data_IF_437021711322
#
_entry.id   IF_437021711322
#
_cell.length_a   1.000
_cell.length_b   1.000
_cell.length_c   1.000
_cell.angle_alpha   90.00
_cell.angle_beta   90.00
_cell.angle_gamma   90.00
#
_symmetry.space_group_name_H-M   'P 1'
#
loop_
_entity.id
_entity.type
_entity.pdbx_description
1 polymer ?
#
# COMPACT_ATOMS: atom_id res chain seq x y z
N UNK A 1 3.00 15.01 -0.25
CA UNK A 1 2.73 14.09 -1.43
C UNK A 1 3.92 14.26 -2.55
N UNK A 2 4.97 14.70 -2.54
CA UNK A 2 6.42 14.61 -3.48
C UNK A 2 7.11 13.20 -2.85
N UNK A 3 7.11 13.17 -1.07
CA UNK A 3 7.56 12.24 -0.69
C UNK A 3 6.86 10.79 -0.49
N UNK A 4 5.97 10.93 -0.67
CA UNK A 4 5.01 9.76 -0.71
C UNK A 4 5.00 9.12 -1.85
N UNK A 5 4.96 9.90 -2.94
CA UNK A 5 5.65 9.76 -4.25
C UNK A 5 6.33 8.65 -4.49
N UNK A 6 7.44 9.23 -4.30
CA UNK A 6 9.34 8.90 -3.98
C UNK A 6 9.31 7.90 -3.33
N UNK A 7 8.30 7.76 -2.40
CA UNK A 7 8.53 6.38 -1.59
C UNK A 7 7.46 5.08 -1.80
N UNK A 8 6.53 5.71 -2.36
CA UNK A 8 5.81 4.07 -3.07
C UNK A 8 5.75 4.04 -4.60
N UNK A 9 5.65 5.10 -4.85
CA UNK A 9 6.05 4.54 -6.74
C UNK A 9 7.52 5.42 -7.33
N UNK A 10 8.40 4.75 -6.73
CA UNK A 10 10.10 5.05 -7.00
C UNK A 10 10.55 4.86 -8.59
N UNK A 11 9.93 3.71 -8.89
CA UNK A 11 9.92 3.85 -10.93
C UNK A 11 9.00 4.71 -11.35
N UNK A 12 8.09 5.15 -10.68
CA UNK A 12 7.25 6.69 -11.58
C UNK A 12 8.02 7.47 -11.58
N UNK A 13 8.64 7.54 -9.92
CA UNK A 13 9.21 9.21 -9.84
C UNK A 13 10.41 9.15 -10.71
N UNK A 14 11.48 8.06 -10.63
CA UNK A 14 12.65 7.92 -12.05
C UNK A 14 12.14 8.88 -12.80
N UNK A 15 11.04 7.78 -13.44
CA UNK A 15 10.49 8.39 -15.20
C UNK A 15 10.08 10.12 -14.54
N UNK A 16 9.19 10.31 -13.73
CA UNK A 16 9.12 11.74 -13.73
C UNK A 16 10.33 13.09 -13.77
N UNK A 17 11.68 12.10 -12.92
CA UNK A 17 12.75 12.85 -12.72
C UNK A 17 13.44 13.02 -14.97
N UNK A 18 13.02 11.82 -15.14
CA UNK A 18 13.68 11.90 -16.60
C UNK A 18 13.04 12.72 -17.13
N UNK A 19 11.87 12.74 -17.38
CA UNK A 19 10.67 13.48 -18.33
C UNK A 19 10.57 14.83 -17.79
N UNK A 20 11.27 15.29 -16.53
CA UNK A 20 11.91 16.64 -15.91
C UNK A 20 12.81 17.13 -16.92
N UNK A 21 14.06 16.22 -16.92
CA UNK A 21 15.43 16.52 -17.62
C UNK A 21 15.54 16.76 -19.17
N UNK A 22 14.03 15.83 -19.78
CA UNK A 22 14.19 15.76 -21.01
C UNK A 22 13.10 17.15 -21.50
N UNK A 23 12.30 17.52 -20.62
CA UNK A 23 11.53 18.76 -21.33
C UNK A 23 12.67 19.95 -21.17
N UNK A 24 13.78 20.13 -19.97
CA UNK A 24 14.75 21.03 -20.43
C UNK A 24 15.66 20.73 -21.62
N UNK A 25 16.02 19.76 -22.19
CA UNK A 25 16.88 19.27 -22.87
C UNK A 25 16.24 19.88 -24.17
N UNK A 26 15.12 19.61 -24.37
CA UNK A 26 14.52 19.74 -25.83
C UNK A 26 13.65 21.02 -26.25
N UNK A 27 13.14 21.67 -24.85
CA UNK A 27 12.52 23.30 -24.63
C UNK A 27 13.16 24.11 -23.98
N UNK A 28 14.61 23.84 -23.02
CA UNK A 28 14.62 24.80 -22.73
C UNK A 28 13.97 25.81 -21.20
N UNK A 29 13.03 24.66 -20.92
CA UNK A 29 12.58 25.22 -20.09
C UNK A 29 13.26 24.25 -18.46
N UNK A 30 13.80 24.71 -17.44
CA UNK A 30 14.13 24.03 -16.15
C UNK A 30 12.67 24.19 -15.48
N UNK A 31 12.25 23.17 -14.87
CA UNK A 31 10.65 22.71 -14.47
C UNK A 31 11.67 22.24 -12.94
N UNK A 32 10.86 23.00 -11.93
CA UNK A 32 11.11 22.15 -10.66
C UNK A 32 10.86 20.97 -10.58
N UNK A 33 12.31 20.32 -9.70
CA UNK A 33 12.04 18.72 -9.75
C UNK A 33 10.99 18.02 -9.20
N UNK A 34 9.74 19.04 -8.28
CA UNK A 34 8.37 18.61 -7.65
C UNK A 34 8.09 18.27 -9.18
N UNK A 35 7.70 19.16 -9.87
CA UNK A 35 7.06 18.47 -11.27
C UNK A 35 7.60 16.80 -11.55
N UNK A 36 8.10 16.41 -11.16
CA UNK A 36 8.38 14.82 -11.44
C UNK A 36 7.24 14.04 -10.83
N UNK A 37 7.05 14.54 -9.50
CA UNK A 37 5.94 13.63 -8.90
C UNK A 37 4.84 13.68 -9.37
N UNK A 38 4.18 14.79 -10.26
CA UNK A 38 3.56 15.27 -10.71
C UNK A 38 3.38 14.19 -12.12
N UNK A 39 4.03 14.26 -12.76
CA UNK A 39 4.80 13.44 -13.81
C UNK A 39 4.25 11.55 -13.48
N UNK A 40 5.00 11.21 -12.12
CA UNK A 40 4.67 10.13 -12.10
C UNK A 40 3.17 9.62 -11.31
N UNK A 41 2.49 10.79 -10.57
CA UNK A 41 1.07 10.78 -10.76
C UNK A 41 0.30 10.30 -11.64
N UNK A 42 0.54 10.82 -12.56
CA UNK A 42 -0.21 10.67 -14.03
C UNK A 42 0.44 9.55 -14.77
N UNK A 43 1.51 8.91 -14.85
CA UNK A 43 1.92 7.40 -14.84
C UNK A 43 0.80 6.81 -14.58
N UNK A 44 1.16 6.51 -12.71
CA UNK A 44 0.13 5.65 -12.32
C UNK A 44 -1.84 5.46 -12.32
N UNK A 45 -1.77 6.95 -12.82
CA UNK A 45 -3.65 7.21 -12.93
C UNK A 45 -3.37 6.62 -13.90
N UNK A 46 -3.18 6.33 -15.32
CA UNK A 46 -2.96 5.91 -16.52
C UNK A 46 -2.93 4.25 -16.63
N UNK A 47 -1.79 3.73 -15.56
CA UNK A 47 -1.74 2.18 -15.50
C UNK A 47 -2.97 2.12 -14.56
N UNK A 48 -3.70 2.26 -13.97
CA UNK A 48 -4.79 1.76 -12.78
C UNK A 48 -5.53 2.34 -13.40
N UNK A 49 -6.24 3.00 -14.38
CA UNK A 49 -7.08 3.83 -15.04
C UNK A 49 -7.96 4.33 -13.94
N UNK A 50 -7.30 5.06 -13.53
CA UNK A 50 -7.75 5.88 -12.01
C UNK A 50 -7.85 7.42 -11.83
N UNK A 51 -8.36 8.17 -11.16
CA UNK A 51 -8.35 9.69 -11.17
C UNK A 51 -6.81 9.91 -9.97
N UNK A 52 -6.21 10.91 -9.95
CA UNK A 52 -5.31 11.83 -9.08
C UNK A 52 -5.65 11.29 -8.22
N UNK A 53 -7.13 11.53 -7.71
CA UNK A 53 -7.87 11.71 -6.06
C UNK A 53 -7.72 10.34 -5.57
N UNK A 54 -8.39 9.54 -6.55
CA UNK A 54 -7.94 7.97 -5.83
C UNK A 54 -6.95 7.81 -5.78
N UNK A 55 -5.48 8.00 -6.64
CA UNK A 55 -4.41 7.34 -6.72
C UNK A 55 -3.89 8.05 -4.92
N UNK A 56 -4.28 9.33 -4.85
CA UNK A 56 -3.82 10.15 -3.28
C UNK A 56 -4.34 8.85 -2.55
N UNK A 57 -5.73 8.89 -1.85
CA UNK A 57 -5.95 7.90 -1.36
C UNK A 57 -5.66 6.41 -0.57
N UNK A 58 -5.20 6.06 -2.16
CA UNK A 58 -4.61 4.56 -2.04
C UNK A 58 -3.31 5.22 -1.19
N UNK A 59 -2.72 5.90 -1.77
CA UNK A 59 -1.30 6.52 -0.71
C UNK A 59 -1.48 6.59 0.51
N UNK A 60 -2.47 7.71 0.35
CA UNK A 60 -2.93 7.61 2.16
C UNK A 60 -2.82 6.29 2.76
N UNK A 61 -4.09 5.65 2.35
CA UNK A 61 -4.31 4.35 3.09
C UNK A 61 -3.12 3.31 3.08
N UNK A 62 -2.01 3.20 2.21
CA UNK A 62 -1.04 2.15 2.10
C UNK A 62 -0.13 3.01 3.43
N UNK A 63 0.05 4.53 3.57
CA UNK A 63 0.98 4.77 4.58
C UNK A 63 0.49 4.63 6.23
N UNK A 64 -1.31 4.76 6.19
CA UNK A 64 -1.54 4.32 7.56
C UNK A 64 -1.43 3.17 8.06
N UNK A 65 -1.65 2.06 6.92
CA UNK A 65 -1.75 0.89 7.09
C UNK A 65 -0.29 0.24 8.13
N UNK A 66 0.89 0.87 7.48
CA UNK A 66 1.99 0.94 7.32
C UNK A 66 2.76 1.15 8.70
N UNK A 67 1.87 2.41 9.45
CA UNK A 67 2.18 2.79 10.33
C UNK A 67 1.45 2.07 11.38
N UNK A 68 0.57 1.37 11.68
CA UNK A 68 -0.74 0.91 12.05
C UNK A 68 0.51 -0.88 12.56
N UNK A 69 0.69 -1.48 11.56
CA UNK A 69 1.44 -2.44 11.58
C UNK A 69 3.06 -2.26 11.84
N UNK A 70 3.59 -1.05 12.06
CA UNK A 70 5.04 -0.52 12.31
C UNK A 70 4.84 -0.58 13.86
N UNK A 71 4.28 0.45 13.93
CA UNK A 71 3.66 0.17 15.63
C UNK A 71 3.77 -0.89 16.31
N UNK A 72 2.96 -2.01 16.03
CA UNK A 72 2.80 -3.23 16.46
C UNK A 72 4.36 -3.87 16.84
N UNK A 73 4.73 -4.16 15.39
CA UNK A 73 6.02 -5.20 14.82
C UNK A 73 7.38 -4.30 14.82
N UNK A 74 8.25 -4.27 15.84
CA UNK A 74 9.59 -3.85 16.49
C UNK A 74 10.74 -4.24 14.96
N UNK A 75 11.15 -3.61 13.88
CA UNK A 75 11.72 -4.48 12.83
C UNK A 75 11.12 -3.63 11.56
N UNK A 76 9.81 -3.62 11.27
CA UNK A 76 8.80 -2.72 10.50
C UNK A 76 10.00 -1.66 9.80
N UNK A 77 10.77 -1.22 10.08
CA UNK A 77 11.18 0.32 10.29
C UNK A 77 12.52 0.05 9.20
N UNK A 78 13.16 -1.24 9.02
CA UNK A 78 14.16 -1.42 7.97
C UNK A 78 13.76 -1.18 6.84
N UNK A 79 14.80 -0.85 5.55
CA UNK A 79 14.77 -0.97 4.34
C UNK A 79 15.19 -2.30 3.50
N UNK A 80 13.71 -3.07 3.38
CA UNK A 80 14.50 -4.16 2.64
C UNK A 80 13.59 -4.93 2.01
N UNK A 81 13.87 -5.60 1.19
CA UNK A 81 12.82 -5.55 -0.57
C UNK A 81 11.64 -6.50 -0.10
N UNK A 82 11.66 -7.06 0.73
CA UNK A 82 10.66 -8.15 1.58
C UNK A 82 9.52 -7.03 1.93
N UNK A 83 9.73 -5.98 2.27
CA UNK A 83 8.94 -4.50 3.10
C UNK A 83 8.27 -3.70 1.30
N UNK A 84 9.18 -3.95 0.17
CA UNK A 84 9.09 -3.44 -0.74
C UNK A 84 7.29 -4.49 -1.35
N UNK A 85 7.61 -6.01 -1.27
CA UNK A 85 7.03 -6.55 -1.80
C UNK A 85 5.23 -6.27 -0.76
N UNK A 86 5.41 -6.42 0.54
CA UNK A 86 4.19 -5.72 1.26
C UNK A 86 3.78 -4.93 1.27
N UNK A 87 4.30 -3.45 0.90
CA UNK A 87 3.94 -2.18 0.59
C UNK A 87 3.24 -2.40 -0.81
N UNK A 88 3.36 -3.25 -2.05
CA UNK A 88 2.95 -3.89 -3.15
C UNK A 88 1.47 -4.39 -2.91
N UNK A 89 1.13 -5.25 -1.89
CA UNK A 89 0.27 -6.14 -1.29
C UNK A 89 -0.56 -4.81 -1.05
N UNK A 90 0.00 -4.25 0.00
CA UNK A 90 -1.32 -3.23 0.47
C UNK A 90 -1.83 -2.34 -0.26
N UNK A 91 -0.39 -1.71 -1.41
CA UNK A 91 -1.48 -0.95 -2.17
C UNK A 91 -2.50 -1.48 -3.07
N UNK A 92 -2.71 -2.62 -3.69
CA UNK A 92 -3.46 -3.66 -4.38
C UNK A 92 -4.69 -4.21 -3.13
N UNK A 93 -4.49 -4.32 -1.68
CA UNK A 93 -5.34 -4.17 -0.63
C UNK A 93 -6.31 -2.49 -0.65
N UNK A 94 -5.54 -2.01 -1.23
CA UNK A 94 -6.06 -0.58 -0.87
C UNK A 94 -6.87 0.02 -2.03
N UNK A 95 -6.20 -0.60 -3.56
CA UNK A 95 -7.17 -0.19 -4.35
C UNK A 95 -8.07 -0.76 -4.71
N UNK A 96 -8.20 -2.25 -4.32
CA UNK A 96 -9.15 -3.30 -3.91
C UNK A 96 -10.65 -2.34 -3.18
N UNK A 97 -9.89 -2.43 -1.88
CA UNK A 97 -10.87 -1.53 -1.08
C UNK A 97 -11.91 -0.68 -1.30
N UNK A 98 -10.90 0.49 -2.13
CA UNK A 98 -11.56 1.72 -2.47
C UNK A 98 -12.11 1.91 -3.77
N UNK A 99 -11.64 0.67 -4.92
CA UNK A 99 -12.25 0.72 -6.21
C UNK A 99 -12.78 0.06 -6.78
N UNK A 100 -13.58 -1.70 -6.28
CA UNK A 100 -13.56 -2.72 -6.45
C UNK A 100 -15.13 -2.91 -5.25
N UNK A 101 -15.75 -3.74 -6.06
CA UNK A 101 -17.23 -4.01 -5.34
C UNK A 101 -16.32 -4.86 -4.25
N UNK A 102 -17.40 -5.25 -2.99
CA UNK A 102 -17.03 -6.73 -2.41
C UNK A 102 -16.70 -7.97 -2.83
N UNK A 103 -15.80 -8.50 -2.32
CA UNK A 103 -15.77 -9.84 -3.22
C UNK A 103 -16.21 -10.87 -2.66
N UNK A 104 -16.76 -12.08 -3.13
CA UNK A 104 -17.77 -13.12 -3.05
C UNK A 104 -16.90 -14.08 -1.95
N UNK A 105 -16.53 -13.92 -0.40
CA UNK A 105 -15.75 -15.09 -0.14
C UNK A 105 -16.90 -16.30 0.21
N UNK A 106 -15.63 -17.20 0.08
CA UNK A 106 -16.42 -19.18 0.48
C UNK A 106 -15.62 -18.92 1.65
N UNK A 107 -14.72 -18.38 2.40
CA UNK A 107 -14.80 -18.52 4.03
C UNK A 107 -13.77 -20.15 4.08
N UNK A 108 -13.10 -19.94 5.23
CA UNK A 108 -12.56 -21.26 5.60
C UNK A 108 -12.19 -21.26 7.00
N UNK A 109 -13.12 -21.44 7.50
CA UNK A 109 -13.11 -21.51 9.31
C UNK A 109 -12.44 -22.23 10.13
N UNK A 110 -11.54 -23.33 9.00
CA UNK A 110 -10.36 -24.12 9.57
C UNK A 110 -9.22 -23.69 10.17
N UNK A 111 -9.34 -22.71 8.73
CA UNK A 111 -7.67 -22.11 8.40
C UNK A 111 -8.17 -20.72 9.52
N UNK A 112 -8.58 -20.48 9.12
CA UNK A 112 -9.12 -19.00 10.38
C UNK A 112 -9.30 -19.50 11.86
N UNK A 113 -9.93 -20.84 12.36
CA UNK A 113 -9.63 -20.77 13.80
C UNK A 113 -7.90 -21.00 13.96
N UNK A 114 -7.07 -21.88 12.85
CA UNK A 114 -5.89 -22.16 12.80
C UNK A 114 -4.83 -21.05 13.17
N UNK A 115 -5.16 -19.62 12.56
CA UNK A 115 -4.42 -18.56 12.40
C UNK A 115 -5.14 -17.62 13.91
N UNK A 116 -6.08 -17.85 14.38
CA UNK A 116 -6.27 -16.75 15.24
C UNK A 116 -5.82 -17.35 16.44
N UNK A 117 -5.92 -18.42 16.46
CA UNK A 117 -4.82 -20.04 18.09
C UNK A 117 -3.38 -19.11 18.07
N UNK A 118 -2.76 -19.59 17.12
CA UNK A 118 -1.33 -19.99 16.88
C UNK A 118 -0.66 -18.38 16.11
N UNK A 119 -1.83 -17.76 15.20
CA UNK A 119 -0.90 -15.95 15.04
C UNK A 119 -2.05 -15.29 15.57
N UNK A 120 -2.13 -15.22 17.37
CA UNK A 120 -3.18 -14.21 17.43
C UNK A 120 -2.74 -12.46 17.32
N UNK A 121 -1.17 -12.46 17.62
CA UNK A 121 -0.77 -10.88 17.47
C UNK A 121 -1.28 -10.69 16.47
N UNK A 122 -0.56 -11.15 14.79
CA UNK A 122 -1.11 -10.85 13.84
C UNK A 122 -2.48 -10.50 13.44
N UNK A 123 -3.45 -11.95 13.88
CA UNK A 123 -4.95 -11.56 13.19
C UNK A 123 -5.06 -10.59 14.33
N UNK A 124 -4.97 -9.94 15.36
CA UNK A 124 -5.18 -8.77 15.95
C UNK A 124 -5.25 -7.45 15.37
N UNK A 125 -3.73 -7.50 14.93
CA UNK A 125 -3.13 -6.37 14.04
C UNK A 125 -4.16 -6.08 12.69
N UNK A 126 -4.43 -7.13 12.13
CA UNK A 126 -5.74 -7.85 11.05
C UNK A 126 -6.86 -7.08 11.12
N UNK A 127 -7.30 -7.66 12.09
CA UNK A 127 -8.63 -6.78 12.85
C UNK A 127 -8.69 -5.21 13.12
N UNK A 128 -7.25 -4.95 13.91
CA UNK A 128 -7.02 -3.44 14.74
C UNK A 128 -7.26 -2.69 12.92
N UNK A 129 -6.72 -2.98 11.81
CA UNK A 129 -6.73 -2.34 10.51
C UNK A 129 -8.04 -2.45 9.79
N UNK A 130 -8.53 -3.43 10.16
CA UNK A 130 -10.14 -3.72 9.30
C UNK A 130 -10.86 -2.69 10.12
N UNK A 131 -10.64 -2.42 11.42
CA UNK A 131 -11.75 -1.29 12.22
C UNK A 131 -11.09 -0.15 11.60
N UNK A 132 -9.91 0.26 11.69
CA UNK A 132 -9.56 2.00 10.60
C UNK A 132 -10.32 2.15 9.69
N UNK A 133 -9.32 0.90 8.95
CA UNK A 133 -10.21 1.20 7.08
C UNK A 133 -11.27 1.68 7.16
N UNK A 134 -12.55 0.79 8.24
CA UNK A 134 -13.56 0.61 8.04
C UNK A 134 -13.92 2.55 8.98
N UNK A 135 -13.69 2.94 9.58
CA UNK A 135 -13.98 4.48 10.66
C UNK A 135 -12.89 5.19 9.30
N UNK A 136 -12.05 4.99 8.71
CA UNK A 136 -11.10 6.19 8.11
C UNK A 136 -11.94 6.18 6.57
N UNK A 137 -12.37 5.17 6.02
CA UNK A 137 -12.08 5.06 4.62
C UNK A 137 -13.15 4.78 3.75
N UNK A 138 -14.55 4.06 5.30
CA UNK A 138 -15.87 3.49 4.67
C UNK A 138 -15.63 2.32 4.01
N UNK A 139 -14.72 1.60 4.43
CA UNK A 139 -14.47 0.48 3.76
C UNK A 139 -14.18 -1.01 4.80
N UNK A 140 -14.96 -2.09 4.12
CA UNK A 140 -14.00 -2.87 4.99
C UNK A 140 -13.54 -4.38 4.21
N UNK A 141 -12.41 -4.40 5.29
CA UNK A 141 -11.99 -6.10 4.63
C UNK A 141 -12.84 -7.20 5.46
N UNK A 142 -12.82 -7.77 4.27
CA UNK A 142 -13.70 -9.35 4.57
C UNK A 142 -12.93 -9.80 5.05
N UNK A 143 -13.68 -11.22 5.55
CA UNK A 143 -12.72 -12.16 6.97
C UNK A 143 -11.54 -12.57 5.87
N UNK A 144 -11.68 -13.36 4.86
CA UNK A 144 -10.87 -13.88 4.13
C UNK A 144 -9.47 -13.04 3.68
N UNK A 145 -9.97 -11.62 3.59
CA UNK A 145 -8.70 -10.46 3.47
C UNK A 145 -8.16 -10.87 4.98
N UNK A 146 -8.91 -9.94 6.11
CA UNK A 146 -8.09 -9.85 7.50
C UNK A 146 -7.38 -11.49 7.30
N UNK A 147 -7.72 -12.80 7.15
CA UNK A 147 -6.80 -13.52 7.22
C UNK A 147 -5.21 -14.14 6.34
N UNK A 148 -6.27 -13.53 5.25
CA UNK A 148 -4.73 -13.20 4.29
C UNK A 148 -3.24 -12.39 5.06
N UNK A 149 -4.11 -10.94 5.11
CA UNK A 149 -3.68 -10.21 5.94
C UNK A 149 -2.50 -10.29 6.68
N UNK A 150 -3.23 -11.22 7.76
CA UNK A 150 -2.59 -11.77 9.05
C UNK A 150 -1.40 -13.21 8.87
N UNK A 151 -1.45 -13.72 8.11
CA UNK A 151 -0.79 -14.77 7.41
C UNK A 151 0.84 -13.24 6.69
N UNK A 152 0.44 -12.80 5.67
CA UNK A 152 1.35 -11.41 5.29
C UNK A 152 2.27 -11.01 6.17
N UNK A 153 1.57 -10.40 7.50
CA UNK A 153 2.50 -10.14 8.68
C UNK A 153 3.44 -10.84 9.29
N UNK A 154 2.63 -12.28 9.29
CA UNK A 154 3.38 -13.34 10.40
C UNK A 154 4.52 -13.95 9.55
N UNK A 155 4.25 -14.03 7.62
CA UNK A 155 5.78 -14.29 7.11
C UNK A 155 6.78 -12.70 7.14
N UNK A 156 6.38 -12.23 6.99
CA UNK A 156 7.27 -10.56 7.11
C UNK A 156 8.03 -10.96 8.28
N UNK A 157 7.68 -11.07 9.71
CA UNK A 157 7.77 -10.78 10.64
C UNK A 157 8.79 -12.08 10.89
N UNK A 158 8.62 -13.73 10.40
CA UNK A 158 9.63 -14.69 10.42
C UNK A 158 10.98 -14.01 9.27
N UNK A 159 10.43 -13.20 8.29
CA UNK A 159 11.88 -12.61 7.73
C UNK A 159 12.46 -10.75 8.04
N UNK A 160 11.92 -10.54 9.04
CA UNK A 160 13.16 -9.76 9.75
C UNK A 160 13.19 -10.54 11.31
N UNK A 161 13.33 -11.66 11.84
CA UNK A 161 13.88 -12.08 13.27
C UNK A 161 15.47 -12.92 12.67
#
# INVERSE_FOLDING_TARGET
>A
MEAEIRRFYPLEYQIGIHAVTLIEEKLGYLLPVDEAAAVAIHLVNAELNIKVRDTWRITQMVGDILNLVSATFEGFHKECMEKDGFVTEIKLLSYRLLMAPPMKEKGDERLQLFVKENYTEEWETAVRIGDFVAAEYQCHLSEEEMLYFALRIKRMRDLLE
#
